data_IF_957705630917
#
_entry.id   IF_957705630917
#
_cell.length_a   1.000
_cell.length_b   1.000
_cell.length_c   1.000
_cell.angle_alpha   90.00
_cell.angle_beta   90.00
_cell.angle_gamma   90.00
#
_symmetry.space_group_name_H-M   'P 1'
#
loop_
_entity.id
_entity.type
_entity.pdbx_description
1 polymer ?
#
# COMPACT_ATOMS: atom_id res chain seq x y z
N UNK A 1 -11.39 -8.60 7.27
CA UNK A 1 -10.23 -8.94 6.08
C UNK A 1 -9.56 -9.72 5.90
N UNK A 2 -9.09 -9.99 4.30
CA UNK A 2 -8.39 -11.11 4.62
C UNK A 2 -6.59 -10.73 4.44
N UNK A 3 -6.07 -9.72 4.44
CA UNK A 3 -4.71 -8.88 4.85
C UNK A 3 -4.91 -8.18 5.43
N UNK A 4 -4.12 -7.51 6.79
CA UNK A 4 -3.66 -6.36 7.00
C UNK A 4 -2.24 -5.73 7.55
N UNK A 5 -2.27 -5.06 7.62
CA UNK A 5 -0.74 -4.37 7.90
C UNK A 5 -0.39 -4.21 9.18
N UNK A 6 0.95 -5.37 9.66
CA UNK A 6 1.80 -4.85 10.84
C UNK A 6 3.17 -4.00 10.34
N UNK A 7 3.43 -3.59 11.64
CA UNK A 7 4.26 -2.67 11.38
C UNK A 7 5.56 -3.32 12.50
N UNK A 8 6.93 -3.61 11.60
CA UNK A 8 8.30 -3.82 12.29
C UNK A 8 8.06 -3.02 13.22
N UNK A 9 9.63 -3.88 13.88
CA UNK A 9 9.68 -3.06 15.17
C UNK A 9 11.25 -2.12 14.86
N UNK A 10 11.34 -1.80 15.58
CA UNK A 10 12.89 -0.78 15.77
C UNK A 10 13.72 -1.37 15.34
N UNK A 11 13.95 -2.62 15.93
CA UNK A 11 15.70 -3.57 16.04
C UNK A 11 15.73 -4.09 15.01
N UNK A 12 14.27 -4.47 14.13
CA UNK A 12 14.29 -5.32 12.74
C UNK A 12 14.58 -3.84 11.59
N UNK A 13 14.21 -2.37 12.16
CA UNK A 13 14.92 -1.20 11.27
C UNK A 13 16.00 -1.68 11.60
N UNK A 14 16.65 -1.16 12.36
CA UNK A 14 17.96 -0.85 12.99
C UNK A 14 19.12 -2.57 11.95
N UNK A 15 19.17 -3.38 12.28
CA UNK A 15 19.15 -4.63 11.48
C UNK A 15 19.07 -4.16 9.79
N UNK A 16 18.14 -3.41 9.15
CA UNK A 16 18.34 -2.79 8.14
C UNK A 16 19.97 -2.37 7.61
N UNK A 17 20.43 -1.72 8.58
CA UNK A 17 21.41 -0.79 8.71
C UNK A 17 20.96 0.83 8.80
N UNK A 18 19.37 0.97 9.02
CA UNK A 18 18.85 2.23 8.98
C UNK A 18 19.10 3.34 10.50
N UNK A 19 19.71 4.69 9.92
CA UNK A 19 19.73 5.15 11.35
C UNK A 19 18.80 6.55 10.71
N UNK A 20 18.12 6.88 11.52
CA UNK A 20 16.96 7.99 10.79
C UNK A 20 17.72 9.62 10.79
N UNK A 21 19.02 9.28 11.59
CA UNK A 21 19.62 11.01 11.33
C UNK A 21 20.59 10.89 10.37
N UNK A 22 20.75 9.85 9.43
CA UNK A 22 21.47 10.00 8.22
C UNK A 22 20.38 10.74 7.18
N UNK A 23 19.38 11.25 7.53
CA UNK A 23 18.29 11.08 6.21
C UNK A 23 17.48 12.83 6.41
N UNK A 24 17.54 13.74 4.94
CA UNK A 24 16.64 14.85 5.09
C UNK A 24 15.41 14.62 4.47
N UNK A 25 14.84 13.84 3.98
CA UNK A 25 13.58 13.79 3.70
C UNK A 25 12.99 12.76 3.58
N UNK A 26 11.80 12.51 3.10
CA UNK A 26 11.23 11.31 3.57
C UNK A 26 9.92 11.10 2.14
N UNK A 27 10.22 10.01 1.41
CA UNK A 27 9.37 9.65 0.29
C UNK A 27 7.87 8.95 1.02
N UNK A 28 7.01 9.73 0.71
CA UNK A 28 5.52 9.17 1.00
C UNK A 28 4.85 8.77 0.54
N UNK A 29 4.27 7.18 -0.07
CA UNK A 29 3.50 6.57 -0.97
C UNK A 29 2.09 6.79 -0.26
N UNK A 30 2.17 6.49 0.90
CA UNK A 30 0.66 5.92 1.40
C UNK A 30 0.47 6.20 2.87
N UNK A 31 -1.03 6.38 3.41
CA UNK A 31 -0.79 6.38 4.85
C UNK A 31 0.15 5.82 5.46
N UNK A 32 0.12 4.36 5.28
CA UNK A 32 0.63 3.19 6.07
C UNK A 32 2.27 3.88 6.09
N UNK A 33 2.85 4.31 5.18
CA UNK A 33 4.26 4.92 5.04
C UNK A 33 4.38 6.16 6.06
N UNK A 34 2.82 7.10 6.34
CA UNK A 34 3.16 8.05 6.83
C UNK A 34 2.68 7.36 8.66
N UNK A 35 2.04 6.84 8.72
CA UNK A 35 2.42 6.37 10.32
C UNK A 35 3.44 5.46 10.93
N UNK A 36 3.90 4.67 9.92
CA UNK A 36 4.75 3.56 10.43
C UNK A 36 6.22 4.32 10.65
N UNK A 37 6.50 5.23 9.53
CA UNK A 37 7.43 6.40 9.59
C UNK A 37 7.68 7.00 11.23
N UNK A 38 6.11 7.63 11.73
CA UNK A 38 6.15 8.51 13.10
C UNK A 38 6.40 7.59 13.84
N UNK A 39 5.72 6.27 13.76
CA UNK A 39 5.55 5.21 14.68
C UNK A 39 7.12 4.51 15.04
N UNK A 40 8.26 4.21 13.97
CA UNK A 40 9.50 3.66 14.18
C UNK A 40 10.00 5.15 14.09
N UNK A 41 9.89 6.51 14.59
CA UNK A 41 10.56 7.62 14.85
C UNK A 41 10.37 7.67 16.43
N UNK A 42 9.15 7.41 16.92
CA UNK A 42 8.86 7.35 18.10
C UNK A 42 9.45 5.87 19.05
N UNK A 43 9.62 5.36 18.29
CA UNK A 43 10.29 3.95 18.81
C UNK A 43 11.61 3.72 19.15
N UNK A 44 12.16 4.64 17.70
CA UNK A 44 13.46 4.95 17.70
C UNK A 44 14.14 6.12 18.82
N UNK A 45 12.92 6.85 19.19
CA UNK A 45 13.45 8.32 19.92
C UNK A 45 14.38 8.98 19.04
N UNK A 46 13.61 8.88 17.30
CA UNK A 46 13.63 9.93 16.91
C UNK A 46 13.25 11.31 16.79
N UNK A 47 14.08 12.48 17.24
CA UNK A 47 13.14 14.01 17.13
C UNK A 47 12.86 14.29 15.77
N UNK A 48 12.24 13.94 15.32
CA UNK A 48 12.16 14.14 13.40
C UNK A 48 12.13 15.97 13.88
N UNK A 49 13.57 15.81 12.68
CA UNK A 49 13.96 17.48 12.63
C UNK A 49 12.82 18.62 12.43
N UNK A 50 12.89 19.98 12.57
CA UNK A 50 12.04 21.01 12.19
C UNK A 50 12.35 20.98 10.51
N UNK A 51 13.74 20.99 10.08
CA UNK A 51 14.04 20.87 8.32
C UNK A 51 13.90 20.07 7.62
N UNK A 52 13.38 18.56 7.88
CA UNK A 52 12.96 17.69 7.53
C UNK A 52 11.50 17.72 6.49
N UNK A 53 12.39 17.75 5.23
CA UNK A 53 11.28 17.75 4.01
C UNK A 53 10.29 15.88 3.55
N UNK A 54 9.16 16.26 3.37
CA UNK A 54 7.93 15.43 2.52
C UNK A 54 8.01 15.37 1.28
N UNK A 55 8.33 14.11 0.84
CA UNK A 55 7.36 14.40 -0.60
C UNK A 55 6.29 12.89 -1.00
N UNK A 56 5.68 13.42 -1.01
CA UNK A 56 4.52 12.59 -0.66
C UNK A 56 3.48 12.29 -1.99
N UNK A 57 3.09 11.45 -2.21
CA UNK A 57 2.88 10.62 -3.66
C UNK A 57 1.61 11.24 -4.00
N UNK A 58 0.35 12.14 -3.45
CA UNK A 58 -0.76 12.37 -3.55
C UNK A 58 -1.18 13.32 -2.42
N UNK A 59 -1.78 14.13 -3.27
CA UNK A 59 -2.62 15.18 -2.02
C UNK A 59 -3.21 14.84 -0.55
N UNK A 60 -4.30 13.41 -1.20
CA UNK A 60 -4.56 12.45 0.18
C UNK A 60 -3.29 12.02 1.00
N UNK A 61 -2.33 11.63 0.52
CA UNK A 61 -1.16 11.11 1.30
C UNK A 61 -0.40 12.47 2.23
N UNK A 62 -0.42 14.19 1.37
CA UNK A 62 0.01 15.15 2.44
C UNK A 62 -1.31 15.58 3.10
N UNK A 63 -2.32 15.44 3.12
CA UNK A 63 -3.08 16.05 4.11
C UNK A 63 -3.28 14.74 5.14
N UNK A 64 -2.77 13.45 4.76
CA UNK A 64 -2.61 12.59 6.05
C UNK A 64 -1.76 13.19 7.00
N UNK A 65 -0.40 13.27 5.75
CA UNK A 65 0.38 13.55 6.98
C UNK A 65 0.44 14.76 8.43
N UNK A 66 -0.58 15.58 7.89
CA UNK A 66 -0.70 16.79 8.76
C UNK A 66 -1.21 16.06 10.34
N UNK A 67 -1.65 15.04 10.26
CA UNK A 67 -1.89 14.83 11.40
C UNK A 67 -0.49 14.29 12.62
N UNK A 68 1.12 14.57 12.26
CA UNK A 68 1.65 14.34 12.49
C UNK A 68 2.66 15.17 12.51
N UNK A 69 2.79 16.09 11.40
CA UNK A 69 3.25 17.49 11.36
C UNK A 69 2.24 18.56 10.56
N UNK A 70 2.85 20.12 11.16
CA UNK A 70 2.17 21.17 10.34
C UNK A 70 2.32 21.17 9.08
N UNK A 71 1.56 21.83 8.44
CA UNK A 71 1.73 22.20 6.75
C UNK A 71 2.55 23.43 6.76
N UNK A 72 3.65 23.20 6.02
CA UNK A 72 4.57 24.56 5.41
C UNK A 72 4.98 24.17 4.01
N UNK A 73 4.65 24.58 3.08
CA UNK A 73 4.87 24.85 1.71
C UNK A 73 6.03 24.42 1.29
N UNK A 74 7.59 24.94 2.14
CA UNK A 74 8.52 24.88 1.69
C UNK A 74 9.00 23.69 2.39
N UNK A 75 8.28 22.49 3.15
CA UNK A 75 9.11 21.57 3.39
C UNK A 75 7.72 20.14 2.98
N UNK A 76 6.56 20.29 2.75
CA UNK A 76 6.03 19.92 2.19
C UNK A 76 5.63 19.78 0.42
N UNK A 77 6.30 18.22 -0.27
CA UNK A 77 5.72 18.17 -1.80
C UNK A 77 5.23 17.48 -2.28
N UNK A 78 4.27 17.88 -2.68
CA UNK A 78 2.92 16.51 -3.49
C UNK A 78 3.14 16.63 -4.94
N UNK A 79 3.33 15.03 -5.50
CA UNK A 79 2.87 14.63 -6.57
C UNK A 79 0.82 14.62 -6.16
N UNK A 80 0.69 14.79 -8.38
CA UNK A 80 -0.45 14.59 -8.18
C UNK A 80 -1.48 13.38 -8.18
N UNK A 81 -0.91 11.97 -8.61
CA UNK A 81 -1.58 10.47 -8.38
C UNK A 81 0.27 9.53 -8.47
N UNK A 82 0.55 9.54 -9.62
CA UNK A 82 1.61 8.63 -9.97
C UNK A 82 3.05 9.07 -9.36
N UNK A 83 4.00 8.07 -8.80
CA UNK A 83 5.14 8.15 -8.34
C UNK A 83 5.69 8.82 -9.32
N UNK A 84 5.60 8.78 -10.69
CA UNK A 84 6.63 9.60 -11.46
C UNK A 84 5.99 10.84 -11.34
N UNK A 85 4.85 11.73 -10.84
CA UNK A 85 4.63 13.14 -10.60
C UNK A 85 5.97 14.01 -9.25
N UNK A 86 6.47 13.23 -8.26
CA UNK A 86 7.60 13.48 -7.85
C UNK A 86 8.58 13.74 -8.51
N UNK A 87 8.91 12.89 -8.93
CA UNK A 87 10.22 13.03 -10.03
C UNK A 87 11.22 14.32 -10.45
N UNK A 88 10.40 15.06 -10.56
CA UNK A 88 10.89 16.68 -11.26
C UNK A 88 11.19 17.37 -9.73
N UNK A 89 10.55 17.02 -8.62
CA UNK A 89 10.49 17.49 -7.47
C UNK A 89 11.50 16.83 -6.55
N UNK A 90 11.99 15.81 -6.61
CA UNK A 90 13.09 14.86 -6.21
C UNK A 90 13.93 15.23 -6.74
N UNK A 91 14.43 15.61 -8.24
CA UNK A 91 15.13 16.41 -9.33
C UNK A 91 15.89 17.67 -8.51
N UNK A 92 14.95 18.39 -8.37
CA UNK A 92 15.21 19.82 -7.81
C UNK A 92 15.89 19.49 -6.38
N UNK A 93 15.76 18.09 -5.76
CA UNK A 93 16.09 18.69 -3.97
C UNK A 93 17.05 17.20 -4.10
N UNK A 94 18.03 16.89 -5.62
CA UNK A 94 19.10 15.81 -5.18
C UNK A 94 19.97 16.09 -4.66
N UNK A 95 20.57 16.68 -3.56
CA UNK A 95 21.15 16.62 -2.59
C UNK A 95 20.77 16.49 -1.43
N UNK A 96 19.92 16.28 -1.17
CA UNK A 96 18.89 15.63 0.02
C UNK A 96 19.06 13.98 0.25
N UNK A 97 19.44 13.57 1.44
CA UNK A 97 19.78 12.20 1.13
C UNK A 97 17.75 11.75 1.89
N UNK A 98 17.06 10.70 1.08
CA UNK A 98 16.04 10.16 1.00
C UNK A 98 15.72 8.82 1.77
N UNK A 99 14.84 8.82 2.44
CA UNK A 99 14.55 7.63 3.08
C UNK A 99 12.98 7.61 2.39
N UNK A 100 12.55 6.20 1.76
CA UNK A 100 11.98 5.41 1.40
C UNK A 100 10.88 4.66 2.22
N UNK A 101 10.15 4.89 3.31
CA UNK A 101 9.69 3.96 4.28
C UNK A 101 8.26 2.98 3.33
N UNK A 102 8.81 2.01 3.33
CA UNK A 102 7.55 1.02 2.52
C UNK A 102 7.23 -0.27 3.40
N UNK A 103 6.19 -1.31 2.21
CA UNK A 103 6.19 -2.44 3.17
C UNK A 103 7.17 -3.75 2.56
N UNK A 104 7.08 -4.54 3.25
CA UNK A 104 8.02 -5.84 2.42
C UNK A 104 7.51 -5.51 0.92
N UNK A 105 6.29 -5.72 1.19
CA UNK A 105 5.67 -5.83 -0.70
C UNK A 105 5.62 -4.07 -1.50
N UNK A 106 6.30 -4.32 -2.36
CA UNK A 106 6.95 -3.08 -3.15
C UNK A 106 6.73 -3.39 -4.27
N UNK A 107 6.06 -2.45 -5.19
CA UNK A 107 6.25 -2.39 -6.62
C UNK A 107 7.34 -1.83 -6.94
N UNK A 108 8.00 -2.57 -7.79
CA UNK A 108 9.57 -2.25 -8.64
C UNK A 108 9.42 -0.88 -9.19
N UNK A 109 8.48 -0.21 -9.55
CA UNK A 109 8.45 0.92 -10.45
C UNK A 109 8.95 2.04 -9.46
N UNK A 110 8.90 2.14 -8.27
CA UNK A 110 8.99 2.96 -7.48
C UNK A 110 10.65 2.58 -7.37
N UNK A 111 11.52 1.84 -6.75
CA UNK A 111 12.75 1.76 -6.52
C UNK A 111 13.55 2.04 -7.95
N UNK A 112 12.89 1.65 -9.19
CA UNK A 112 13.67 1.45 -10.59
C UNK A 112 13.52 2.41 -10.98
N UNK A 113 12.23 4.18 -10.58
CA UNK A 113 12.62 4.77 -11.18
C UNK A 113 13.52 5.86 -10.39
N UNK A 114 13.78 5.56 -8.66
CA UNK A 114 14.79 6.19 -7.88
C UNK A 114 16.01 5.96 -8.66
N UNK A 115 16.42 4.61 -9.16
CA UNK A 115 17.57 4.31 -9.51
C UNK A 115 18.22 4.95 -10.57
N UNK A 116 17.21 5.90 -11.62
CA UNK A 116 17.66 6.56 -12.55
C UNK A 116 17.60 7.81 -12.07
N UNK A 117 17.41 8.00 -10.95
CA UNK A 117 17.73 9.45 -10.60
C UNK A 117 18.73 10.08 -10.21
N UNK A 118 19.93 8.99 -9.92
CA UNK A 118 21.23 9.19 -9.13
C UNK A 118 21.40 10.35 -8.02
N UNK A 119 20.65 9.96 -7.19
CA UNK A 119 20.39 10.93 -5.90
C UNK A 119 20.34 9.80 -4.84
N UNK A 120 21.06 10.18 -3.61
CA UNK A 120 21.02 9.11 -2.33
C UNK A 120 20.02 8.66 -1.79
N UNK A 121 19.60 7.73 -2.13
CA UNK A 121 18.77 7.23 -1.77
C UNK A 121 18.36 5.50 -0.54
N UNK A 122 17.38 5.74 0.25
CA UNK A 122 17.82 3.74 1.22
C UNK A 122 16.33 3.57 1.18
N UNK A 123 15.69 2.17 0.78
CA UNK A 123 14.29 1.88 1.16
C UNK A 123 14.55 1.44 2.82
N UNK A 124 13.46 1.38 3.16
CA UNK A 124 13.08 1.12 4.49
C UNK A 124 12.01 0.15 4.65
N UNK A 125 12.12 -1.12 5.48
CA UNK A 125 10.89 -2.11 5.65
C UNK A 125 10.24 -1.55 6.69
N UNK A 126 9.03 -0.45 7.03
CA UNK A 126 8.42 -0.25 8.44
C UNK A 126 7.10 -1.02 8.40
N UNK A 127 6.80 -1.71 7.44
CA UNK A 127 5.56 -2.22 7.85
C UNK A 127 5.33 -3.81 6.55
N UNK A 128 4.64 -4.51 7.11
CA UNK A 128 4.23 -6.08 6.55
C UNK A 128 3.05 -5.36 6.07
N UNK A 129 2.72 -6.88 5.15
CA UNK A 129 1.36 -7.09 4.60
C UNK A 129 1.35 -8.73 5.23
N UNK A 130 0.30 -8.70 5.94
CA UNK A 130 0.15 -10.06 6.67
C UNK A 130 -1.23 -10.76 6.24
N UNK A 131 -1.21 -12.16 6.36
CA UNK A 131 -2.41 -12.40 5.78
C UNK A 131 -2.92 -12.45 7.51
N UNK A 132 -4.45 -12.57 7.30
CA UNK A 132 -5.07 -12.64 8.64
C UNK A 132 -5.63 -14.11 8.99
N UNK A 133 -5.52 -14.48 10.50
CA UNK A 133 -5.99 -15.68 10.51
C UNK A 133 -7.43 -14.97 10.75
N UNK A 134 -8.42 -16.34 9.27
CA UNK A 134 -9.43 -16.43 9.50
C UNK A 134 -10.35 -17.66 9.74
N UNK A 135 -9.88 -18.51 11.04
CA UNK A 135 -10.63 -19.48 10.95
C UNK A 135 -11.55 -19.59 11.61
N UNK A 136 -12.00 -18.76 12.45
CA UNK A 136 -13.15 -18.56 13.06
C UNK A 136 -14.22 -18.47 11.89
N UNK A 137 -14.25 -18.14 10.87
CA UNK A 137 -14.88 -17.63 9.57
C UNK A 137 -15.49 -19.32 8.74
N UNK A 138 -14.60 -20.10 9.33
CA UNK A 138 -14.70 -21.67 8.77
C UNK A 138 -16.08 -21.95 7.97
N UNK A 139 -17.26 -22.02 9.34
CA UNK A 139 -18.40 -22.57 8.75
C UNK A 139 -19.26 -21.09 8.69
N UNK A 140 -18.68 -19.60 7.71
CA UNK A 140 -19.28 -18.71 7.62
C UNK A 140 -19.45 -18.99 6.22
N UNK A 141 -20.77 -18.77 5.14
CA UNK A 141 -20.70 -19.13 3.93
C UNK A 141 -21.25 -16.97 3.93
N UNK A 142 -20.36 -17.03 2.50
CA UNK A 142 -20.66 -15.29 2.02
C UNK A 142 -21.09 -15.39 0.28
N UNK A 143 -22.12 -14.83 -0.17
CA UNK A 143 -22.78 -15.08 -1.33
C UNK A 143 -21.30 -14.26 -2.54
N UNK A 144 -20.79 -13.24 -1.95
CA UNK A 144 -20.17 -12.41 -2.56
C UNK A 144 -18.73 -12.15 -1.67
N UNK A 145 -17.29 -12.96 -2.32
CA UNK A 145 -16.01 -12.55 -1.70
C UNK A 145 -15.67 -11.43 -2.99
N UNK A 146 -15.00 -10.49 -2.40
CA UNK A 146 -14.21 -9.31 -2.51
C UNK A 146 -13.02 -8.88 -3.09
N UNK A 147 -12.06 -9.15 -3.64
CA UNK A 147 -10.39 -9.00 -3.99
C UNK A 147 -9.70 -8.06 -4.44
N UNK A 148 -9.02 -7.11 -3.74
CA UNK A 148 -8.60 -6.10 -4.07
C UNK A 148 -7.05 -6.01 -4.41
N UNK A 149 -6.58 -7.46 -3.53
CA UNK A 149 -4.88 -7.40 -4.64
C UNK A 149 -4.97 -9.23 -4.64
N UNK A 150 -3.87 -9.73 -5.29
CA UNK A 150 -3.17 -10.65 -5.11
C UNK A 150 -3.09 -11.74 -3.81
N UNK A 151 -2.60 -10.31 -2.95
CA UNK A 151 -2.23 -11.53 -1.45
C UNK A 151 -3.66 -11.87 -1.12
N UNK A 152 -4.34 -11.00 -1.06
CA UNK A 152 -6.10 -11.44 -0.73
C UNK A 152 -6.53 -13.21 -1.51
N UNK A 153 -6.33 -12.96 -2.17
CA UNK A 153 -6.30 -14.66 -3.31
C UNK A 153 -5.41 -15.77 -2.31
N UNK A 154 -4.33 -14.93 -2.09
CA UNK A 154 -3.19 -16.37 -1.04
C UNK A 154 -4.08 -16.48 -0.47
N UNK A 155 -4.34 -15.28 0.67
CA UNK A 155 -4.86 -15.72 2.19
C UNK A 155 -6.14 -16.00 1.71
N UNK A 156 -7.12 -16.34 1.20
CA UNK A 156 -8.24 -17.29 0.35
C UNK A 156 -7.86 -18.57 1.01
N UNK A 157 -7.03 -18.69 -0.12
CA UNK A 157 -6.30 -20.38 -0.25
C UNK A 157 -5.60 -20.87 1.27
N UNK A 158 -5.16 -19.92 1.66
CA UNK A 158 -4.10 -20.47 2.97
C UNK A 158 -5.20 -20.84 4.12
N UNK A 159 -6.09 -19.60 4.34
CA UNK A 159 -6.99 -20.10 5.20
C UNK A 159 -7.74 -21.10 5.30
N UNK A 160 -8.30 -21.48 3.78
CA UNK A 160 -9.25 -22.43 3.47
C UNK A 160 -9.03 -23.03 2.45
N UNK A 161 -7.54 -24.38 3.11
CA UNK A 161 -7.33 -25.13 1.70
C UNK A 161 -7.90 -26.04 0.63
N UNK A 162 -9.47 -26.12 1.31
CA UNK A 162 -9.88 -26.86 1.15
C UNK A 162 -11.60 -26.32 0.24
N UNK A 163 -11.18 -24.83 -0.16
CA UNK A 163 -12.59 -24.19 -0.25
C UNK A 163 -12.32 -24.11 -1.71
N UNK A 164 -14.08 -24.78 -2.15
CA UNK A 164 -14.79 -24.56 -2.90
C UNK A 164 -15.51 -23.45 -3.49
N UNK A 165 -15.46 -22.73 -4.72
CA UNK A 165 -16.59 -21.92 -4.91
C UNK A 165 -17.94 -21.78 -4.84
N UNK A 166 -18.01 -23.23 -5.52
CA UNK A 166 -19.65 -23.48 -5.99
C UNK A 166 -20.35 -21.98 -5.80
N UNK A 167 -21.55 -21.19 -5.14
CA UNK A 167 -22.06 -20.52 -5.71
C UNK A 167 -21.70 -19.18 -5.51
N UNK A 168 -20.67 -19.38 -3.77
CA UNK A 168 -20.34 -18.33 -4.18
C UNK A 168 -19.60 -17.32 -5.31
N UNK A 169 -19.91 -15.83 -5.54
CA UNK A 169 -19.11 -15.01 -6.62
C UNK A 169 -18.11 -14.27 -5.86
N UNK A 170 -16.87 -14.14 -6.82
CA UNK A 170 -15.56 -14.19 -6.68
C UNK A 170 -15.71 -12.47 -7.54
N UNK A 171 -15.08 -11.76 -6.89
CA UNK A 171 -15.61 -10.21 -7.11
C UNK A 171 -13.97 -9.68 -7.09
N UNK A 172 -13.50 -9.49 -8.36
CA UNK A 172 -11.93 -8.74 -7.94
C UNK A 172 -11.47 -7.55 -8.68
N UNK A 173 -10.95 -6.68 -8.07
CA UNK A 173 -10.22 -5.39 -8.69
C UNK A 173 -8.39 -5.37 -8.98
N UNK A 174 -8.67 -4.94 -10.61
CA UNK A 174 -7.59 -4.92 -10.75
C UNK A 174 -6.88 -6.13 -11.77
N UNK A 175 -5.90 -5.49 -12.91
CA UNK A 175 -5.63 -7.13 -13.90
C UNK A 175 -4.82 -7.78 -12.68
N UNK A 176 -3.81 -7.45 -11.80
CA UNK A 176 -3.08 -8.33 -11.65
C UNK A 176 -3.93 -8.99 -10.12
N UNK A 177 -4.81 -8.82 -9.89
CA UNK A 177 -5.88 -9.34 -9.05
C UNK A 177 -6.80 -10.54 -9.78
N UNK A 178 -7.09 -10.32 -11.05
CA UNK A 178 -7.88 -11.04 -12.24
C UNK A 178 -6.60 -12.34 -12.85
N UNK A 179 -5.58 -12.04 -12.98
CA UNK A 179 -4.26 -13.00 -13.21
C UNK A 179 -4.21 -14.32 -12.01
N UNK A 180 -4.35 -13.43 -10.62
CA UNK A 180 -3.87 -14.27 -9.47
C UNK A 180 -5.31 -15.06 -9.21
N UNK A 181 -6.59 -14.61 -9.57
CA UNK A 181 -7.71 -15.78 -9.30
C UNK A 181 -7.41 -16.34 -10.44
N UNK A 182 -7.06 -16.29 -11.58
CA UNK A 182 -7.60 -17.15 -12.70
C UNK A 182 -6.38 -18.37 -12.16
N UNK A 183 -5.33 -17.82 -11.88
CA UNK A 183 -4.57 -19.02 -11.33
C UNK A 183 -4.69 -19.90 -10.20
N UNK A 184 -5.42 -19.62 -9.64
CA UNK A 184 -6.17 -19.94 -8.39
C UNK A 184 -7.37 -20.62 -9.20
N UNK A 185 -7.82 -21.24 -9.59
CA UNK A 185 -8.74 -21.64 -10.94
C UNK A 185 -9.95 -21.20 -10.38
N UNK A 186 -10.03 -20.17 -9.72
CA UNK A 186 -11.51 -19.63 -9.02
C UNK A 186 -11.74 -18.33 -10.85
N UNK A 187 -13.39 -18.93 -10.42
CA UNK A 187 -14.56 -18.45 -11.34
C UNK A 187 -14.58 -16.61 -10.83
N UNK A 188 -14.45 -15.69 -11.74
CA UNK A 188 -14.49 -14.13 -11.61
C UNK A 188 -15.76 -13.87 -12.42
N UNK A 189 -16.85 -13.80 -11.45
CA UNK A 189 -17.55 -13.26 -11.52
C UNK A 189 -18.03 -11.98 -11.79
N UNK A 190 -17.38 -11.06 -11.09
CA UNK A 190 -17.50 -9.16 -11.03
C UNK A 190 -16.08 -9.06 -11.08
N UNK A 191 -15.86 -8.31 -12.32
CA UNK A 191 -14.76 -7.46 -12.49
C UNK A 191 -14.78 -6.31 -12.86
N UNK A 192 -13.73 -5.47 -12.12
CA UNK A 192 -13.49 -3.81 -12.03
C UNK A 192 -11.71 -3.50 -11.96
N UNK A 193 -11.79 -2.30 -12.27
CA UNK A 193 -12.11 -1.67 -13.20
C UNK A 193 -12.73 -1.78 -14.45
N UNK A 194 -13.82 -1.17 -14.62
CA UNK A 194 -14.33 -1.36 -16.62
C UNK A 194 -14.61 0.38 -16.88
N UNK A 195 -14.67 0.34 -17.92
CA UNK A 195 -15.49 1.85 -18.19
C UNK A 195 -16.96 1.74 -17.87
N UNK A 196 -17.45 1.29 -17.28
CA UNK A 196 -19.13 1.20 -17.37
C UNK A 196 -18.68 1.45 -15.21
N UNK A 197 -18.06 0.40 -15.07
CA UNK A 197 -17.95 0.25 -13.66
C UNK A 197 -16.67 0.46 -12.86
N UNK A 198 -16.11 1.57 -12.79
CA UNK A 198 -14.48 2.18 -12.46
C UNK A 198 -14.38 2.01 -10.93
N UNK A 199 -15.09 1.78 -10.19
CA UNK A 199 -15.16 1.42 -8.96
C UNK A 199 -15.74 -0.03 -8.28
N UNK A 200 -15.41 -0.79 -7.79
CA UNK A 200 -15.89 -2.16 -7.02
C UNK A 200 -17.48 -2.13 -6.51
N UNK A 201 -17.83 -0.80 -5.90
CA UNK A 201 -18.63 -0.68 -5.27
C UNK A 201 -19.75 -0.35 -6.71
N UNK A 202 -19.76 0.54 -7.59
CA UNK A 202 -20.72 0.38 -8.70
C UNK A 202 -20.38 -1.23 -9.56
N UNK A 203 -19.40 -1.99 -9.83
CA UNK A 203 -19.63 -3.26 -10.49
C UNK A 203 -20.95 -4.13 -9.58
N UNK A 204 -20.25 -4.24 -8.05
CA UNK A 204 -21.38 -4.70 -7.07
C UNK A 204 -22.62 -4.13 -7.14
N UNK A 205 -22.95 -2.93 -7.38
CA UNK A 205 -24.25 -2.59 -7.32
C UNK A 205 -24.93 -2.93 -8.84
N UNK A 206 -24.19 -2.96 -9.91
CA UNK A 206 -24.63 -3.52 -11.19
C UNK A 206 -24.96 -4.44 -11.23
N UNK A 207 -24.11 -5.45 -10.54
CA UNK A 207 -24.32 -7.01 -11.01
C UNK A 207 -25.68 -7.69 -10.00
N UNK A 208 -25.79 -7.35 -8.40
CA UNK A 208 -26.81 -7.20 -8.10
C UNK A 208 -27.77 -6.69 -8.21
N UNK A 209 -28.28 -5.45 -8.76
CA UNK A 209 -29.53 -4.73 -10.02
C UNK A 209 -29.80 -5.82 -10.73
N UNK A 210 -28.75 -6.53 -11.27
CA UNK A 210 -29.15 -7.75 -12.21
C UNK A 210 -29.94 -9.00 -11.99
N UNK A 211 -29.35 -9.77 -10.92
CA UNK A 211 -29.32 -10.94 -10.32
C UNK A 211 -30.93 -10.78 -9.51
N UNK A 212 -31.23 -9.93 -8.85
CA UNK A 212 -32.36 -9.34 -8.43
C UNK A 212 -33.84 -8.77 -9.13
N UNK A 213 -33.74 -8.79 -9.88
CA UNK A 213 -34.76 -8.88 -11.19
C UNK A 213 -35.43 -10.01 -11.41
#
# INVERSE_FOLDING_TARGET
>A
PFIHVEGVDAKSVRQQKIDLNDFTAIILTSRNAVDHFFRIAEEMRFKVPDSMKYFCQSEAVAYYLQKYVVYRKRKIYVGKRLFTDLVPLIKKYKDEKFLLPSSDVLKLDVPDTLETLNINWKRAIFYKTVISDLSDLRNVYYDILVFFSPSGIESLLQNFPDFEQKETRIAVFGNSTVDAANGAGLRIDIKAPTPETPSMTMALQKYITSVNK
#
